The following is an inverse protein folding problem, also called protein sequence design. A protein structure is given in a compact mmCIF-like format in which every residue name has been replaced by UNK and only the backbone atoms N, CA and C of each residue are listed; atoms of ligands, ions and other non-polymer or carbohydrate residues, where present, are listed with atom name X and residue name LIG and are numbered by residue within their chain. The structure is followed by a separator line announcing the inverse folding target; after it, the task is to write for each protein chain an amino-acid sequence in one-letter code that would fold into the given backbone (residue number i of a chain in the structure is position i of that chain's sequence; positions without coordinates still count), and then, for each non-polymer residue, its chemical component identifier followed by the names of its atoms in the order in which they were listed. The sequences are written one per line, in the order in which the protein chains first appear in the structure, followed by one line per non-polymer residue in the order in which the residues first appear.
data_IF_952428243021
#
_entry.id   IF_952428243021
#
_cell.length_a   1.000
_cell.length_b   1.000
_cell.length_c   1.000
_cell.angle_alpha   90.00
_cell.angle_beta   90.00
_cell.angle_gamma   90.00
#
_symmetry.space_group_name_H-M   'P 1'
#
loop_
_entity.id
_entity.type
_entity.pdbx_description
1 polymer ?
#
# COMPACT_ATOMS: atom_id res chain seq x y z
N UNK A 1 -4.78 0.34 18.55
CA UNK A 1 -3.90 1.35 18.24
C UNK A 1 -4.25 1.16 17.01
N UNK A 2 -4.87 2.63 16.26
CA UNK A 2 -5.18 2.79 14.99
C UNK A 2 -4.11 2.49 13.74
N UNK A 3 -5.07 1.79 13.08
CA UNK A 3 -4.30 0.59 12.15
C UNK A 3 -3.66 1.50 11.18
N UNK A 4 -4.10 2.66 10.79
CA UNK A 4 -3.14 3.86 9.94
C UNK A 4 -1.81 4.20 10.20
N UNK A 5 -1.91 4.15 11.42
CA UNK A 5 -0.32 4.82 11.70
C UNK A 5 0.73 3.54 12.09
N UNK A 6 0.03 2.24 12.25
CA UNK A 6 0.61 1.07 11.78
C UNK A 6 1.30 0.57 10.15
N UNK A 7 0.45 1.32 9.25
CA UNK A 7 0.64 0.81 7.89
C UNK A 7 1.91 2.07 7.20
N UNK A 8 1.87 3.56 8.42
CA UNK A 8 2.16 4.36 7.54
C UNK A 8 3.72 3.79 8.43
N UNK A 9 4.38 3.25 9.07
CA UNK A 9 5.68 3.02 9.75
C UNK A 9 6.03 1.88 8.60
N UNK A 10 5.42 1.50 8.12
CA UNK A 10 5.52 0.03 7.60
C UNK A 10 6.09 0.65 6.47
N UNK A 11 5.21 1.71 5.58
CA UNK A 11 5.71 1.83 4.68
C UNK A 11 7.02 2.66 4.62
N UNK A 12 7.82 3.36 5.94
CA UNK A 12 8.53 3.93 6.13
C UNK A 12 9.53 3.50 6.19
N UNK A 13 9.27 2.29 6.77
CA UNK A 13 10.93 1.24 6.94
C UNK A 13 10.97 0.44 5.15
N UNK A 14 10.22 0.37 4.34
CA UNK A 14 10.40 -0.16 3.51
C UNK A 14 11.23 0.81 2.78
N UNK A 15 10.87 2.40 2.80
CA UNK A 15 11.84 3.57 2.27
C UNK A 15 13.13 3.39 2.97
N UNK A 16 13.32 2.88 3.49
CA UNK A 16 14.42 2.69 4.56
C UNK A 16 15.79 1.55 4.06
N UNK A 17 14.93 0.46 3.84
CA UNK A 17 15.26 -1.27 3.69
C UNK A 17 15.77 -0.99 2.14
N UNK A 18 14.81 -0.33 1.33
CA UNK A 18 15.20 0.31 0.10
C UNK A 18 16.41 1.18 0.14
N UNK A 19 17.32 2.23 1.18
CA UNK A 19 17.68 3.32 0.91
C UNK A 19 19.21 2.13 0.99
N UNK A 20 18.92 0.93 2.03
CA UNK A 20 20.23 0.64 2.35
C UNK A 20 20.63 -0.19 1.07
N UNK A 21 19.93 -0.84 0.12
CA UNK A 21 19.84 -1.71 -0.69
C UNK A 21 20.65 -0.58 -2.01
N UNK A 22 20.14 0.43 -1.59
CA UNK A 22 20.69 1.72 -2.65
C UNK A 22 22.22 1.64 -2.81
N UNK A 23 22.58 2.38 -1.09
CA UNK A 23 23.70 2.32 -0.45
C UNK A 23 24.58 1.70 -0.80
N UNK A 24 24.24 0.28 -0.40
CA UNK A 24 24.77 -1.17 -0.98
C UNK A 24 26.01 -1.51 -2.31
N UNK A 25 24.37 -0.87 -3.29
CA UNK A 25 24.82 -0.51 -4.63
C UNK A 25 26.01 0.30 -4.63
N UNK A 26 25.79 1.56 -4.54
CA UNK A 26 26.85 2.77 -4.34
C UNK A 26 28.49 2.38 -4.06
N UNK A 27 28.06 1.26 -2.66
CA UNK A 27 29.59 0.98 -2.11
C UNK A 27 29.72 -0.07 -3.68
N UNK A 28 29.27 -0.76 -4.03
CA UNK A 28 29.52 -1.88 -5.16
C UNK A 28 29.80 -1.72 -6.40
N UNK A 29 29.45 -0.49 -6.65
CA UNK A 29 29.49 -0.49 -7.95
C UNK A 29 30.92 0.73 -7.92
N UNK A 30 31.80 1.11 -6.99
CA UNK A 30 32.26 2.18 -6.63
C UNK A 30 32.29 3.42 -6.95
N UNK A 31 31.05 3.90 -7.09
CA UNK A 31 30.66 4.93 -7.45
C UNK A 31 31.56 6.49 -7.06
N UNK A 32 32.13 7.07 -8.09
CA UNK A 32 33.53 8.01 -7.90
C UNK A 32 34.43 7.61 -6.71
N UNK A 33 34.98 6.25 -6.66
CA UNK A 33 36.00 5.59 -5.58
C UNK A 33 35.12 5.69 -4.83
N UNK A 34 34.27 5.62 -3.88
CA UNK A 34 33.73 5.59 -2.76
C UNK A 34 34.27 4.59 -1.88
N UNK A 35 34.02 3.38 -2.34
CA UNK A 35 34.63 2.27 -1.76
C UNK A 35 36.00 2.45 -1.23
N UNK A 36 36.66 3.12 -2.56
CA UNK A 36 37.94 3.17 -1.99
C UNK A 36 38.20 4.15 -0.69
N UNK A 37 37.70 4.96 -0.65
CA UNK A 37 37.56 6.26 0.20
C UNK A 37 36.81 6.08 1.94
N UNK A 38 36.15 4.86 1.57
CA UNK A 38 35.22 4.41 3.05
C UNK A 38 36.51 3.35 3.58
N UNK A 39 37.16 2.69 2.55
CA UNK A 39 38.24 0.87 3.31
C UNK A 39 39.44 1.98 3.60
N UNK A 40 39.80 2.87 3.12
CA UNK A 40 41.36 3.64 3.37
C UNK A 40 41.05 4.68 4.13
N UNK A 41 40.07 5.25 4.97
CA UNK A 41 39.30 6.32 5.75
C UNK A 41 39.12 5.52 7.36
N UNK A 42 39.98 6.17 8.39
CA UNK A 42 40.00 5.19 9.81
C UNK A 42 37.96 5.53 10.30
N UNK A 43 37.16 6.29 9.32
CA UNK A 43 36.29 6.79 9.94
C UNK A 43 35.32 5.96 9.02
N UNK A 44 35.79 4.81 7.55
CA UNK A 44 35.09 4.58 6.73
C UNK A 44 34.10 3.95 7.47
N UNK A 45 33.40 3.68 8.49
CA UNK A 45 32.16 3.05 9.00
C UNK A 45 31.61 4.10 9.48
N UNK A 46 31.79 5.06 9.47
CA UNK A 46 30.84 6.14 10.16
C UNK A 46 30.20 7.25 8.72
N UNK A 47 30.97 6.95 7.92
CA UNK A 47 30.92 7.54 6.49
C UNK A 47 29.95 6.75 5.75
N UNK A 48 30.02 5.16 5.55
CA UNK A 48 29.23 4.27 5.16
C UNK A 48 27.63 4.94 6.21
N UNK A 49 27.55 5.02 7.37
CA UNK A 49 26.54 5.09 8.63
C UNK A 49 25.83 6.59 8.16
N UNK A 50 26.67 7.61 8.28
CA UNK A 50 25.78 8.92 7.33
C UNK A 50 25.34 9.15 6.07
N UNK A 51 26.10 7.92 4.94
CA UNK A 51 25.68 8.10 3.73
C UNK A 51 24.17 7.16 3.81
N UNK A 52 24.13 6.08 4.02
CA UNK A 52 22.97 5.42 4.45
C UNK A 52 22.00 5.89 5.18
N UNK A 53 22.31 7.00 6.22
CA UNK A 53 21.14 7.67 7.44
C UNK A 53 20.86 8.31 6.05
N UNK A 54 21.45 9.45 5.49
CA UNK A 54 20.93 10.62 4.99
C UNK A 54 19.90 9.97 3.62
N UNK A 55 20.56 8.94 3.45
CA UNK A 55 19.96 8.44 1.92
C UNK A 55 18.91 7.93 2.63
N UNK A 56 18.49 7.38 3.38
CA UNK A 56 17.05 6.62 3.92
C UNK A 56 16.24 7.79 4.32
N UNK A 57 16.84 8.76 5.38
CA UNK A 57 16.06 9.74 5.52
C UNK A 57 14.88 10.22 4.27
N UNK A 58 15.78 10.52 2.93
CA UNK A 58 15.24 11.48 1.64
C UNK A 58 14.52 10.31 1.11
N UNK A 59 14.88 8.83 1.08
CA UNK A 59 14.07 7.52 0.55
C UNK A 59 12.61 7.40 1.59
N UNK A 60 12.52 7.99 2.56
CA UNK A 60 11.72 7.77 4.07
C UNK A 60 10.93 8.54 3.97
N UNK A 61 11.33 10.39 3.33
CA UNK A 61 10.14 11.10 3.50
C UNK A 61 9.63 11.16 2.13
N UNK A 62 10.07 10.51 0.88
CA UNK A 62 9.08 10.83 -0.37
C UNK A 62 8.09 9.34 -0.11
N UNK A 63 8.20 8.36 0.75
CA UNK A 63 7.32 7.28 1.11
C UNK A 63 6.76 8.11 2.29
N UNK A 64 7.21 8.46 3.18
CA UNK A 64 6.05 9.56 3.98
C UNK A 64 5.14 10.43 3.37
N UNK A 65 5.15 11.41 2.12
CA UNK A 65 4.56 12.26 1.30
C UNK A 65 3.46 11.23 0.81
N UNK A 66 4.38 10.24 0.14
CA UNK A 66 3.27 9.54 -1.20
C UNK A 66 1.77 8.84 0.46
N UNK A 67 2.20 8.37 1.69
CA UNK A 67 1.47 7.71 2.74
C UNK A 67 0.28 9.07 2.66
N UNK A 68 0.76 9.87 3.08
CA UNK A 68 -0.02 11.46 3.79
C UNK A 68 -0.85 11.33 2.54
N UNK A 69 -0.48 10.92 1.04
CA UNK A 69 -1.46 12.17 0.16
C UNK A 69 -2.39 10.66 -0.02
N UNK A 70 -1.71 9.50 -0.31
CA UNK A 70 -2.51 8.22 -0.06
C UNK A 70 -3.75 8.62 0.96
N UNK A 71 -3.79 9.00 1.86
CA UNK A 71 -4.62 9.39 3.26
C UNK A 71 -5.37 10.27 2.51
N UNK A 72 -5.06 11.22 2.23
CA UNK A 72 -5.81 12.58 1.81
C UNK A 72 -7.04 12.05 1.28
N UNK A 73 -6.81 10.94 -0.12
CA UNK A 73 -7.78 10.63 -0.90
C UNK A 73 -8.50 9.89 -0.80
N UNK A 74 -8.65 8.92 0.89
CA UNK A 74 -9.52 7.90 1.21
C UNK A 74 -10.55 8.24 1.93
N UNK A 75 -11.08 9.43 2.25
CA UNK A 75 -11.93 10.75 3.34
C UNK A 75 -12.94 11.02 2.51
N UNK A 76 -13.02 11.66 1.41
CA UNK A 76 -14.03 12.25 0.27
C UNK A 76 -13.97 12.07 -0.92
N UNK A 77 -15.14 10.83 -1.13
CA UNK A 77 -15.86 9.78 -2.22
C UNK A 77 -16.70 8.75 -2.18
N UNK A 78 -17.77 8.28 -2.51
CA UNK A 78 -18.72 7.27 -2.57
C UNK A 78 -17.50 6.22 -2.64
N UNK A 79 -17.45 5.00 -2.19
CA UNK A 79 -16.98 3.89 -2.29
C UNK A 79 -17.28 3.17 -3.67
N UNK A 80 -16.48 3.41 -4.99
CA UNK A 80 -16.52 2.46 -6.10
C UNK A 80 -15.95 1.35 -5.85
N UNK A 81 -16.90 0.19 -5.69
CA UNK A 81 -16.31 -1.13 -6.20
C UNK A 81 -16.07 -1.48 -4.89
N UNK A 82 -17.05 -2.42 -4.04
CA UNK A 82 -16.68 -4.01 -3.41
C UNK A 82 -16.25 -5.00 -4.07
N UNK A 83 -15.10 -4.87 -3.87
CA UNK A 83 -14.32 -6.22 -4.86
C UNK A 83 -14.94 -7.05 -3.81
N UNK A 84 -16.13 -7.30 -3.53
CA UNK A 84 -16.72 -8.72 -3.11
C UNK A 84 -15.75 -10.37 -3.62
N UNK A 85 -15.02 -10.15 -3.00
CA UNK A 85 -14.25 -11.73 -3.20
C UNK A 85 -15.53 -12.87 -2.99
N UNK A 86 -15.23 -13.54 -4.04
CA UNK A 86 -16.49 -14.28 -4.15
C UNK A 86 -17.06 -15.39 -3.01
N UNK A 87 -16.77 -15.18 -1.63
CA UNK A 87 -17.01 -15.99 -1.09
C UNK A 87 -18.12 -15.92 -0.03
N UNK A 88 -19.32 -15.05 -0.41
CA UNK A 88 -20.81 -15.23 -0.53
C UNK A 88 -21.02 -16.52 -1.35
N UNK A 89 -21.23 -17.14 -0.62
CA UNK A 89 -22.10 -18.60 -0.56
C UNK A 89 -23.60 -18.13 -0.99
N UNK A 90 -23.76 -18.22 -2.77
CA UNK A 90 -25.42 -17.37 -3.05
C UNK A 90 -25.80 -18.72 -2.68
N UNK A 91 -26.87 -18.69 -1.20
CA UNK A 91 -27.85 -19.51 -1.14
C UNK A 91 -28.80 -19.00 -1.75
N UNK A 92 -29.81 -19.08 -3.05
CA UNK A 92 -30.97 -18.68 -3.38
C UNK A 92 -31.82 -19.22 -2.49
N UNK A 93 -32.48 -18.08 -1.92
CA UNK A 93 -33.64 -17.99 -0.83
C UNK A 93 -35.00 -18.26 -2.02
N UNK A 94 -35.77 -19.29 -2.18
CA UNK A 94 -37.04 -19.45 -2.61
C UNK A 94 -38.17 -18.19 -2.36
N UNK A 95 -38.12 -17.32 -2.80
CA UNK A 95 -39.37 -16.20 -2.23
C UNK A 95 -40.79 -17.22 -2.84
N UNK A 96 -41.85 -17.25 -2.18
CA UNK A 96 -43.04 -17.23 -2.61
C UNK A 96 -44.04 -16.07 -3.15
N UNK A 97 -43.98 -16.03 -4.32
CA UNK A 97 -45.06 -15.29 -5.05
C UNK A 97 -46.64 -15.63 -4.62
N UNK A 98 -47.44 -14.64 -3.76
CA UNK A 98 -48.85 -15.19 -4.14
C UNK A 98 -49.36 -15.45 -5.96
N UNK A 99 -49.65 -16.33 -6.41
CA UNK A 99 -50.27 -16.16 -7.76
C UNK A 99 -51.76 -15.38 -7.74
N UNK A 100 -51.63 -14.01 -8.71
CA UNK A 100 -52.86 -13.85 -8.84
C UNK A 100 -54.02 -13.78 -9.88
N UNK A 101 -55.16 -14.67 -9.00
CA UNK A 101 -55.97 -15.40 -9.83
C UNK A 101 -56.26 -14.60 -10.68
N UNK A 102 -56.17 -14.40 -12.09
CA UNK A 102 -57.18 -14.23 -13.13
C UNK A 102 -58.73 -14.37 -13.01
N UNK A 103 -59.66 -13.56 -12.54
CA UNK A 103 -60.97 -13.89 -12.37
C UNK A 103 -61.10 -13.92 -14.20
N UNK A 104 -61.72 -15.06 -14.73
CA UNK A 104 -61.85 -15.17 -15.86
C UNK A 104 -63.37 -15.25 -15.97
N UNK A 105 -64.18 -13.69 -16.28
CA UNK A 105 -65.52 -13.54 -16.40
C UNK A 105 -65.88 -13.93 -17.60
N UNK A 106 -66.46 -15.49 -17.62
CA UNK A 106 -67.10 -15.92 -19.34
C UNK A 106 -68.87 -14.84 -19.48
N UNK A 107 -67.93 -14.22 -20.12
CA UNK A 107 -69.33 -13.54 -20.81
C UNK A 107 -71.02 -14.61 -20.40
N UNK A 108 -71.48 -13.94 -20.14
CA UNK A 108 -73.16 -14.95 -20.26
C UNK A 108 -73.82 -14.56 -21.87
N UNK A 109 -73.87 -15.43 -22.15
CA UNK A 109 -75.42 -15.50 -23.10
C UNK A 109 -76.51 -16.00 -22.79
#
# INVERSE_FOLDING_TARGET
MPKLVKLYIQNVAIGFAIAGAFVGMLLWFNVMNLWHLVSTSDSGLLAVGILWFMNGIVFAGVQFGYAVMSLAGKDDGPRGGMRITPDVKREMIPVRVPAKKASRQLPHR
#
